data_IF_086297423924
#
_entry.id   IF_086297423924
#
_cell.length_a   1.000
_cell.length_b   1.000
_cell.length_c   1.000
_cell.angle_alpha   90.00
_cell.angle_beta   90.00
_cell.angle_gamma   90.00
#
_symmetry.space_group_name_H-M   'P 1'
#
loop_
_entity.id
_entity.type
_entity.pdbx_description
1 polymer ?
#
# COMPACT_ATOMS: atom_id res chain seq x y z
N UNK A 1 0.61 4.72 3.87
CA UNK A 1 1.82 3.64 4.73
C UNK A 1 3.15 4.19 4.15
N UNK A 2 3.43 4.32 3.23
CA UNK A 2 5.04 4.52 3.22
C UNK A 2 5.74 5.14 3.55
N UNK A 3 5.34 6.71 3.84
CA UNK A 3 5.06 7.52 4.68
C UNK A 3 5.22 7.77 5.76
N UNK A 4 4.09 6.63 6.87
CA UNK A 4 4.37 5.84 8.17
C UNK A 4 5.66 5.13 8.53
N UNK A 5 6.07 4.30 7.29
CA UNK A 5 6.86 3.46 7.35
C UNK A 5 8.36 4.16 8.24
N UNK A 6 8.31 4.87 6.96
CA UNK A 6 10.07 5.50 6.53
C UNK A 6 10.20 6.76 7.85
N UNK A 7 8.92 7.50 8.57
CA UNK A 7 8.40 8.61 9.60
C UNK A 7 8.78 7.48 10.60
N UNK A 8 8.41 6.36 10.88
CA UNK A 8 8.60 5.55 11.77
C UNK A 8 10.00 5.10 12.34
N UNK A 9 10.77 4.91 10.81
CA UNK A 9 12.16 4.40 11.10
C UNK A 9 12.68 5.98 10.98
N UNK A 10 12.41 7.04 11.10
CA UNK A 10 13.34 8.08 11.01
C UNK A 10 13.62 8.74 12.59
N UNK A 11 12.26 8.64 13.03
CA UNK A 11 12.05 8.34 14.64
C UNK A 11 13.25 8.03 15.74
N UNK A 12 13.09 6.77 15.08
CA UNK A 12 14.16 5.27 15.56
C UNK A 12 15.71 5.72 15.82
N UNK A 13 15.86 6.56 14.36
CA UNK A 13 17.34 7.35 13.67
C UNK A 13 17.29 8.42 14.95
N UNK A 14 16.34 9.25 15.32
CA UNK A 14 16.56 10.18 15.85
C UNK A 14 16.83 10.12 17.24
N UNK A 15 16.42 9.08 17.77
CA UNK A 15 15.93 8.57 19.42
C UNK A 15 17.63 8.11 19.33
N UNK A 16 18.36 7.30 18.94
CA UNK A 16 19.75 6.99 18.84
C UNK A 16 20.68 7.78 18.65
N UNK A 17 20.42 9.01 17.45
CA UNK A 17 21.30 9.94 17.09
C UNK A 17 20.92 10.59 19.13
N UNK A 18 20.20 11.43 19.45
CA UNK A 18 20.17 12.27 20.61
C UNK A 18 20.81 11.57 21.82
N UNK A 19 20.69 9.82 22.09
CA UNK A 19 20.61 9.32 22.70
C UNK A 19 22.31 8.93 23.28
N UNK A 20 22.80 8.31 21.80
CA UNK A 20 24.20 7.83 22.14
C UNK A 20 25.11 8.97 21.36
N UNK A 21 24.63 9.18 20.35
CA UNK A 21 25.88 10.65 19.82
C UNK A 21 25.68 11.77 19.82
N UNK A 22 24.51 12.09 20.67
CA UNK A 22 24.78 13.89 20.56
C UNK A 22 24.24 14.14 21.97
N UNK A 23 23.84 12.94 22.69
CA UNK A 23 23.68 13.29 24.38
C UNK A 23 23.05 14.56 24.91
N UNK A 24 21.91 15.09 23.85
CA UNK A 24 20.86 15.69 24.59
C UNK A 24 20.02 15.32 25.04
N UNK A 25 20.07 15.41 26.49
CA UNK A 25 19.11 14.96 27.31
C UNK A 25 17.16 15.85 27.20
N UNK A 26 16.96 16.81 27.03
CA UNK A 26 15.75 17.43 26.34
C UNK A 26 15.16 16.00 24.96
N UNK A 27 15.88 16.04 23.88
CA UNK A 27 15.53 15.06 23.04
C UNK A 27 14.99 14.14 23.06
N UNK A 28 16.06 13.20 24.06
CA UNK A 28 16.20 11.69 24.57
C UNK A 28 15.05 11.61 25.34
N UNK A 29 14.66 12.48 26.24
CA UNK A 29 13.57 12.36 27.41
C UNK A 29 12.15 12.21 26.39
N UNK A 30 12.09 13.12 25.32
CA UNK A 30 10.96 13.23 24.26
C UNK A 30 10.62 11.92 23.56
N UNK A 31 11.97 11.36 22.89
CA UNK A 31 11.59 10.17 22.00
C UNK A 31 11.63 9.06 22.75
N UNK A 32 12.76 8.53 23.29
CA UNK A 32 12.88 7.57 24.39
C UNK A 32 11.78 7.05 24.84
N UNK A 33 11.64 6.06 24.86
CA UNK A 33 10.11 4.96 25.46
C UNK A 33 9.03 5.84 25.22
N UNK A 34 8.84 6.39 24.42
CA UNK A 34 7.51 7.64 24.14
C UNK A 34 6.47 6.88 22.72
N UNK A 35 8.28 6.95 21.94
CA UNK A 35 7.73 6.40 20.38
C UNK A 35 7.76 4.91 20.60
N UNK A 36 8.10 4.23 21.71
CA UNK A 36 8.88 2.52 21.51
C UNK A 36 7.30 1.46 21.09
N UNK A 37 6.32 2.49 21.07
CA UNK A 37 5.36 1.23 20.70
C UNK A 37 4.66 0.83 19.12
N UNK A 38 5.43 2.56 18.59
CA UNK A 38 5.29 2.62 17.18
C UNK A 38 6.13 1.70 16.19
N UNK A 39 7.33 1.42 17.07
CA UNK A 39 8.38 0.86 16.01
C UNK A 39 7.80 -0.65 16.12
N UNK A 40 6.89 -1.41 16.96
CA UNK A 40 6.11 -2.38 16.26
C UNK A 40 5.14 -2.05 14.85
N UNK A 41 4.69 -1.37 14.23
CA UNK A 41 3.96 -1.15 13.20
C UNK A 41 4.65 -1.21 11.75
N UNK A 42 5.95 -0.98 11.75
CA UNK A 42 6.53 -0.75 10.23
C UNK A 42 6.22 -2.32 10.01
N UNK A 43 6.65 -3.45 10.51
CA UNK A 43 6.59 -5.00 9.96
C UNK A 43 4.78 -4.74 9.47
N UNK A 44 3.89 -4.61 10.45
CA UNK A 44 2.33 -4.68 10.05
C UNK A 44 2.35 -4.32 8.54
N UNK A 45 2.75 -2.60 8.35
CA UNK A 45 2.64 -2.03 7.28
C UNK A 45 2.61 -2.33 5.96
N UNK A 46 4.79 -2.59 6.26
CA UNK A 46 4.82 -3.00 5.27
C UNK A 46 4.16 -4.47 4.50
N UNK A 47 3.57 -5.26 5.40
CA UNK A 47 2.65 -6.70 4.99
C UNK A 47 1.79 -6.12 4.41
N UNK A 48 0.77 -5.19 5.04
CA UNK A 48 -0.57 -4.78 4.62
C UNK A 48 -0.24 -4.02 3.23
N UNK A 49 0.87 -3.12 3.50
CA UNK A 49 1.13 -2.32 1.80
C UNK A 49 1.09 -3.55 0.95
N UNK A 50 2.49 -4.26 0.66
CA UNK A 50 2.73 -5.51 0.26
C UNK A 50 1.53 -5.98 -0.07
N UNK A 51 0.67 -6.85 0.53
CA UNK A 51 -0.57 -7.08 0.52
C UNK A 51 -1.49 -6.60 -0.47
N UNK A 52 -2.13 -5.36 -0.58
CA UNK A 52 -2.69 -4.62 -0.88
C UNK A 52 -2.54 -3.93 -2.32
N UNK A 53 -1.16 -3.77 -2.39
CA UNK A 53 -0.19 -3.30 -3.57
C UNK A 53 -0.83 -4.52 -4.78
N UNK A 54 -0.42 -5.51 -4.30
CA UNK A 54 -0.25 -6.95 -5.44
C UNK A 54 -1.89 -7.38 -5.42
N UNK A 55 -2.44 -7.41 -4.78
CA UNK A 55 -3.78 -7.69 -4.71
C UNK A 55 -5.08 -6.99 -4.84
N UNK A 56 -4.80 -5.30 -5.24
CA UNK A 56 -6.17 -4.41 -5.22
C UNK A 56 -6.65 -4.21 -3.73
N UNK A 57 -6.55 -4.42 -3.14
CA UNK A 57 -7.29 -4.49 -1.71
C UNK A 57 -7.19 -3.63 -0.85
N UNK A 58 -8.63 -3.17 -0.15
CA UNK A 58 -8.43 -2.39 1.16
C UNK A 58 -7.05 -2.51 2.05
N UNK A 59 -6.83 -1.56 2.84
CA UNK A 59 -6.51 -1.43 4.16
C UNK A 59 -6.50 -2.32 5.13
N UNK A 60 -8.14 -2.71 5.79
CA UNK A 60 -8.18 -3.31 6.62
C UNK A 60 -9.94 -3.84 5.89
N UNK A 61 -9.46 -4.74 5.14
CA UNK A 61 -10.84 -5.68 4.80
C UNK A 61 -11.45 -6.47 5.54
N UNK A 62 -10.59 -7.27 6.23
CA UNK A 62 -11.31 -7.98 7.47
C UNK A 62 -10.82 -7.77 8.27
N UNK A 63 -11.74 -8.33 9.56
CA UNK A 63 -11.64 -8.10 10.98
C UNK A 63 -10.26 -8.69 10.99
N UNK A 64 -9.67 -9.66 10.94
CA UNK A 64 -8.37 -10.36 11.36
C UNK A 64 -7.69 -9.35 10.94
N UNK A 65 -7.49 -7.96 9.66
CA UNK A 65 -6.32 -7.49 9.70
C UNK A 65 -5.75 -6.49 11.20
N UNK A 66 -7.02 -6.23 11.63
CA UNK A 66 -6.61 -5.67 13.19
C UNK A 66 -5.80 -6.69 14.12
N UNK A 67 -5.62 -7.79 13.80
CA UNK A 67 -4.49 -8.58 14.61
C UNK A 67 -3.29 -7.94 14.41
N UNK A 68 -2.84 -7.76 13.20
CA UNK A 68 -1.57 -7.13 13.31
C UNK A 68 -1.11 -5.95 13.82
N UNK A 69 -1.99 -5.01 14.58
CA UNK A 69 -2.01 -4.34 15.55
C UNK A 69 -1.43 -4.48 16.72
N UNK A 70 -1.54 -5.70 17.29
CA UNK A 70 -1.70 -6.42 18.43
C UNK A 70 -0.30 -6.05 19.44
N UNK A 71 0.84 -5.96 18.35
CA UNK A 71 1.67 -6.09 19.05
C UNK A 71 2.14 -4.46 19.86
N UNK A 72 1.82 -4.05 18.62
CA UNK A 72 1.83 -2.04 19.29
C UNK A 72 0.43 -2.25 20.31
N UNK A 73 -0.20 -2.29 20.36
CA UNK A 73 -1.35 -2.57 21.84
C UNK A 73 -0.57 -2.80 22.95
N UNK A 74 0.36 -4.38 22.59
CA UNK A 74 0.83 -4.69 24.29
C UNK A 74 1.86 -4.11 24.53
N UNK A 75 2.50 -2.95 23.38
CA UNK A 75 3.62 -2.73 23.64
C UNK A 75 2.99 -1.00 24.18
N UNK A 76 2.05 -0.39 23.91
CA UNK A 76 2.00 0.84 24.42
C UNK A 76 1.48 0.32 25.86
N UNK A 77 0.38 -0.21 26.28
CA UNK A 77 0.02 -0.83 27.36
C UNK A 77 1.24 -1.07 28.34
N UNK A 78 2.78 -1.82 28.08
CA UNK A 78 3.83 -2.39 28.32
C UNK A 78 4.55 -1.16 28.81
N UNK A 79 4.26 -0.09 28.43
CA UNK A 79 5.01 1.32 28.43
C UNK A 79 4.00 2.63 28.75
N UNK A 80 3.18 2.27 28.91
CA UNK A 80 1.83 3.30 29.39
C UNK A 80 2.28 3.91 30.63
N UNK A 81 2.91 3.35 32.15
CA UNK A 81 3.28 4.01 33.11
C UNK A 81 4.18 4.97 32.53
N UNK A 82 5.38 5.02 32.20
CA UNK A 82 6.41 5.43 31.52
C UNK A 82 5.84 6.67 30.64
N UNK A 83 4.92 6.24 29.68
CA UNK A 83 4.29 7.37 28.74
C UNK A 83 3.52 8.22 29.55
N UNK A 84 2.89 8.19 30.47
CA UNK A 84 1.90 9.37 31.25
C UNK A 84 2.91 9.77 32.00
N UNK A 85 3.74 9.19 32.62
CA UNK A 85 4.66 9.68 33.84
C UNK A 85 4.86 11.27 33.49
N UNK A 86 5.60 12.24 34.65
CA UNK A 86 5.77 13.22 34.75
C UNK A 86 7.16 13.81 33.85
N UNK A 87 7.28 14.74 32.87
CA UNK A 87 8.00 15.37 32.40
C UNK A 87 9.52 15.39 32.91
N UNK A 88 9.51 15.83 34.07
CA UNK A 88 10.97 15.70 34.96
C UNK A 88 11.45 14.11 35.32
N UNK A 89 10.61 12.92 35.24
CA UNK A 89 10.80 11.92 35.43
C UNK A 89 11.55 11.40 34.33
N UNK A 90 11.22 11.61 32.95
CA UNK A 90 11.88 11.32 31.78
C UNK A 90 13.05 12.06 31.69
N UNK A 91 12.98 13.51 32.23
CA UNK A 91 14.67 14.07 31.71
C UNK A 91 15.25 13.11 32.84
N UNK A 92 14.63 12.78 34.44
CA UNK A 92 15.63 12.10 34.89
C UNK A 92 16.36 10.84 34.16
N UNK A 93 15.87 10.24 33.62
CA UNK A 93 15.95 9.01 32.81
C UNK A 93 16.30 8.76 32.05
N UNK A 94 16.82 9.61 31.04
CA UNK A 94 17.37 10.46 29.61
C UNK A 94 18.68 10.80 30.62
N UNK A 95 18.73 11.40 31.67
CA UNK A 95 20.34 11.82 32.27
C UNK A 95 21.00 10.42 32.71
N UNK A 96 20.21 9.46 33.06
CA UNK A 96 20.84 8.60 33.96
C UNK A 96 21.22 7.57 32.18
N UNK A 97 20.46 7.46 31.47
CA UNK A 97 20.94 6.65 29.98
C UNK A 97 22.45 6.97 29.71
N UNK A 98 22.38 8.82 29.41
CA UNK A 98 23.17 9.17 28.98
C UNK A 98 24.94 9.17 29.27
N UNK A 99 24.76 9.18 30.65
CA UNK A 99 25.10 8.67 31.61
C UNK A 99 26.18 7.28 31.59
N UNK A 100 25.49 6.68 31.21
CA UNK A 100 25.68 4.75 31.23
C UNK A 100 24.60 4.39 30.41
N UNK A 101 24.84 4.42 28.95
CA UNK A 101 23.99 2.96 28.23
C UNK A 101 23.58 1.49 28.54
N UNK A 102 24.29 1.08 29.74
CA UNK A 102 23.94 0.14 30.32
C UNK A 102 22.61 -0.17 31.16
N UNK A 103 22.22 1.47 31.65
CA UNK A 103 20.61 1.85 31.86
C UNK A 103 19.77 1.33 31.22
N UNK A 104 20.05 1.09 29.98
CA UNK A 104 19.12 0.99 28.63
C UNK A 104 18.10 -0.72 29.61
N UNK A 105 18.93 -1.25 29.80
CA UNK A 105 18.61 -2.94 30.18
C UNK A 105 17.51 -2.62 30.75
N UNK A 106 17.69 -1.44 32.00
CA UNK A 106 16.51 -1.70 33.39
C UNK A 106 15.88 -0.11 32.86
N UNK A 107 16.14 1.03 32.95
CA UNK A 107 15.39 2.24 32.89
C UNK A 107 14.70 2.34 31.34
N UNK A 108 13.26 2.81 32.14
CA UNK A 108 11.79 2.83 31.36
C UNK A 108 11.61 1.91 30.75
N UNK A 109 11.28 0.54 31.73
CA UNK A 109 10.73 -0.19 31.69
C UNK A 109 9.17 -0.61 32.00
N UNK A 110 8.78 -1.28 30.97
CA UNK A 110 7.26 -1.44 30.66
C UNK A 110 7.32 -2.35 31.99
N UNK A 111 5.90 -2.39 32.64
CA UNK A 111 5.82 -3.21 33.55
C UNK A 111 5.30 -5.41 33.36
N UNK A 112 5.18 -5.43 31.97
CA UNK A 112 4.76 -6.59 31.51
C UNK A 112 6.00 -7.08 30.48
N UNK A 113 6.55 -6.21 30.38
CA UNK A 113 7.80 -7.17 29.43
C UNK A 113 9.06 -6.18 29.60
N UNK A 114 9.84 -7.03 29.90
CA UNK A 114 11.50 -6.53 30.19
C UNK A 114 11.80 -5.98 29.20
N UNK A 115 12.76 -4.79 29.37
CA UNK A 115 12.83 -3.83 28.72
C UNK A 115 14.53 -4.75 27.05
N UNK A 116 15.45 -5.57 27.32
CA UNK A 116 15.74 -6.65 27.16
C UNK A 116 14.67 -7.14 25.95
N UNK A 117 13.77 -7.92 26.54
CA UNK A 117 12.83 -8.74 25.38
C UNK A 117 12.46 -7.16 24.50
N UNK A 118 11.89 -6.56 25.07
CA UNK A 118 10.90 -5.56 24.16
C UNK A 118 12.57 -5.13 22.88
N UNK A 119 13.50 -4.87 22.97
CA UNK A 119 14.49 -4.10 21.84
C UNK A 119 14.91 -5.44 21.12
N UNK A 120 14.55 -6.30 21.59
CA UNK A 120 15.24 -7.87 20.86
C UNK A 120 14.07 -7.97 19.92
N UNK A 121 12.16 -8.09 20.18
CA UNK A 121 11.50 -8.12 20.35
C UNK A 121 11.45 -7.03 18.48
N UNK A 122 11.51 -6.12 18.87
CA UNK A 122 11.10 -4.99 17.73
C UNK A 122 11.49 -5.22 16.32
N UNK A 123 12.89 -5.58 15.85
CA UNK A 123 13.86 -6.11 14.67
C UNK A 123 12.90 -7.05 14.48
N UNK A 124 12.91 -7.94 15.42
CA UNK A 124 12.90 -9.19 15.00
C UNK A 124 11.07 -9.44 14.22
N UNK A 125 10.40 -8.49 14.70
CA UNK A 125 9.09 -8.36 14.50
C UNK A 125 8.92 -7.73 12.85
N UNK A 126 9.99 -6.64 12.35
CA UNK A 126 10.03 -6.27 11.04
C UNK A 126 10.43 -7.07 10.10
N UNK A 127 11.78 -8.00 10.77
CA UNK A 127 12.47 -8.93 9.76
C UNK A 127 11.50 -10.28 9.50
N UNK A 128 10.62 -10.60 10.50
CA UNK A 128 9.28 -11.68 10.21
C UNK A 128 8.61 -11.02 9.53
N UNK A 129 7.74 -9.88 9.50
CA UNK A 129 7.24 -9.71 8.54
C UNK A 129 7.53 -8.94 6.93
N UNK A 130 8.65 -8.41 6.86
CA UNK A 130 9.58 -8.53 6.02
C UNK A 130 9.76 -10.05 4.72
N UNK A 131 9.82 -10.51 5.81
CA UNK A 131 10.13 -12.65 5.39
C UNK A 131 8.67 -12.86 4.70
N UNK A 132 7.51 -12.48 5.57
CA UNK A 132 6.09 -12.80 5.21
C UNK A 132 5.84 -12.05 3.82
N UNK A 133 6.30 -10.84 3.56
CA UNK A 133 6.10 -9.92 2.74
C UNK A 133 6.65 -10.42 1.32
N UNK A 134 7.98 -10.77 1.77
CA UNK A 134 8.72 -11.48 0.52
C UNK A 134 7.71 -12.87 0.02
N UNK A 135 7.51 -14.05 0.99
CA UNK A 135 6.60 -15.33 0.63
C UNK A 135 5.25 -14.91 -0.43
N UNK A 136 4.51 -13.14 0.33
CA UNK A 136 3.66 -12.60 -0.43
C UNK A 136 4.09 -12.56 -1.83
N UNK A 137 4.67 -11.78 -2.32
CA UNK A 137 5.60 -11.81 -3.07
C UNK A 137 6.09 -12.77 -4.26
N UNK A 138 6.94 -13.74 -3.69
CA UNK A 138 6.58 -14.68 -4.35
C UNK A 138 6.06 -15.52 -5.12
N UNK A 139 4.80 -15.66 -4.27
CA UNK A 139 3.58 -16.21 -4.62
C UNK A 139 2.57 -15.91 -5.69
N UNK A 140 2.99 -14.24 -5.82
CA UNK A 140 2.42 -13.30 -6.28
C UNK A 140 3.18 -13.60 -8.09
N UNK A 141 4.24 -13.62 -8.06
CA UNK A 141 5.42 -13.44 -9.12
C UNK A 141 5.44 -15.03 -9.62
N UNK A 142 4.78 -15.95 -8.56
CA UNK A 142 4.99 -17.52 -9.71
C UNK A 142 3.58 -17.52 -10.16
N UNK A 143 2.21 -16.99 -9.87
CA UNK A 143 1.14 -17.24 -10.01
C UNK A 143 0.63 -16.18 -11.63
N UNK A 144 1.32 -14.87 -11.27
CA UNK A 144 1.31 -13.57 -12.43
C UNK A 144 2.65 -13.85 -13.21
N UNK A 145 3.12 -14.78 -13.51
CA UNK A 145 4.64 -14.79 -14.05
C UNK A 145 4.17 -13.98 -15.48
N UNK A 146 3.57 -14.57 -16.38
CA UNK A 146 3.03 -13.94 -17.41
C UNK A 146 2.89 -12.33 -17.72
N UNK A 147 2.36 -12.07 -16.90
CA UNK A 147 1.79 -10.82 -16.62
C UNK A 147 2.86 -9.74 -16.50
N UNK A 148 3.68 -10.00 -15.26
CA UNK A 148 4.68 -9.40 -14.87
C UNK A 148 5.89 -9.46 -16.60
N UNK A 149 6.06 -9.94 -17.41
CA UNK A 149 6.35 -10.38 -18.30
C UNK A 149 5.80 -8.80 -20.01
N UNK A 150 5.00 -9.60 -19.72
CA UNK A 150 3.67 -8.82 -20.68
C UNK A 150 3.63 -6.98 -20.45
N UNK A 151 3.64 -6.78 -18.91
CA UNK A 151 3.11 -5.35 -18.66
C UNK A 151 4.65 -4.76 -18.05
N UNK A 152 5.06 -4.01 -18.45
CA UNK A 152 6.40 -3.39 -17.88
C UNK A 152 5.66 -2.47 -16.51
N UNK A 153 4.66 -2.00 -16.05
CA UNK A 153 4.27 -1.31 -14.97
C UNK A 153 4.03 -2.56 -13.71
N UNK A 154 3.33 -3.33 -13.90
CA UNK A 154 3.51 -5.06 -12.98
C UNK A 154 4.68 -4.91 -12.44
N UNK A 155 5.63 -5.11 -13.64
CA UNK A 155 7.35 -5.88 -13.43
C UNK A 155 7.96 -4.39 -12.63
N UNK A 156 7.18 -3.13 -12.74
CA UNK A 156 8.02 -2.05 -12.26
C UNK A 156 7.49 -1.95 -10.13
N UNK A 157 5.86 -1.99 -10.01
CA UNK A 157 5.76 -2.31 -9.09
C UNK A 157 6.15 -3.78 -8.26
N UNK A 158 6.10 -4.88 -8.94
CA UNK A 158 6.80 -5.76 -8.23
C UNK A 158 8.29 -5.45 -7.74
N UNK A 159 8.89 -5.13 -8.79
CA UNK A 159 10.16 -5.01 -8.67
C UNK A 159 10.91 -4.05 -6.98
N UNK A 160 9.94 -3.13 -7.20
CA UNK A 160 9.97 -1.72 -6.18
C UNK A 160 9.67 -2.69 -4.80
N UNK A 161 8.22 -3.68 -5.02
CA UNK A 161 7.96 -4.42 -3.49
C UNK A 161 8.97 -5.23 -2.79
N UNK A 162 10.10 -6.03 -4.03
CA UNK A 162 10.39 -7.21 -3.32
C UNK A 162 11.90 -6.20 -3.11
N UNK A 163 12.44 -5.03 -3.70
CA UNK A 163 13.47 -4.16 -3.07
C UNK A 163 13.26 -3.53 -1.93
N UNK A 164 12.10 -3.06 -1.67
CA UNK A 164 11.38 -2.47 -0.06
C UNK A 164 11.52 -3.55 0.74
N UNK A 165 11.08 -4.75 0.57
CA UNK A 165 11.00 -6.16 1.49
C UNK A 165 12.03 -6.70 1.59
N UNK A 166 13.36 -6.55 0.87
CA UNK A 166 14.91 -7.14 1.09
C UNK A 166 15.70 -6.25 1.99
N UNK A 167 15.49 -4.91 1.44
CA UNK A 167 16.08 -3.65 2.32
C UNK A 167 15.34 -3.19 3.41
N UNK A 168 13.79 -3.73 4.08
CA UNK A 168 13.55 -3.42 5.26
C UNK A 168 13.88 -4.82 5.92
N UNK A 169 14.43 -6.50 5.30
CA UNK A 169 14.52 -7.42 6.08
C UNK A 169 16.09 -7.01 6.29
N UNK A 170 17.20 -6.75 5.79
CA UNK A 170 18.48 -6.61 5.75
C UNK A 170 18.94 -5.56 7.19
N UNK A 171 18.34 -4.43 6.85
CA UNK A 171 18.04 -3.72 7.81
C UNK A 171 17.81 -3.95 9.43
N UNK A 172 16.80 -4.31 9.27
CA UNK A 172 16.06 -5.02 10.46
C UNK A 172 17.10 -6.02 11.16
N UNK A 173 17.63 -7.13 9.98
CA UNK A 173 18.53 -7.96 10.35
C UNK A 173 19.70 -7.50 11.18
N UNK A 174 20.35 -6.40 10.67
CA UNK A 174 21.70 -5.49 11.39
C UNK A 174 21.58 -4.81 12.69
N UNK A 175 19.85 -4.29 12.66
CA UNK A 175 19.17 -4.02 14.09
C UNK A 175 19.36 -4.88 14.93
N UNK A 176 19.01 -6.02 14.74
CA UNK A 176 18.64 -7.50 15.56
C UNK A 176 20.07 -7.60 15.84
N UNK A 177 21.49 -7.69 14.95
CA UNK A 177 22.73 -8.37 15.57
C UNK A 177 23.21 -6.97 16.10
N UNK A 178 22.99 -5.71 16.25
CA UNK A 178 23.17 -4.76 17.03
C UNK A 178 22.62 -5.02 18.37
N UNK A 179 21.35 -5.27 18.36
CA UNK A 179 20.72 -5.31 19.64
C UNK A 179 21.01 -6.68 20.86
N UNK A 180 21.76 -7.75 19.92
CA UNK A 180 21.73 -8.92 20.69
C UNK A 180 23.40 -8.73 20.89
N UNK A 181 23.98 -7.96 20.65
CA UNK A 181 25.31 -7.77 20.44
C UNK A 181 25.32 -6.86 21.83
N UNK A 182 24.96 -6.01 21.92
CA UNK A 182 24.47 -4.98 22.94
C UNK A 182 24.27 -5.96 24.57
N UNK A 183 23.41 -6.93 23.99
CA UNK A 183 23.09 -7.88 25.94
C UNK A 183 24.08 -9.02 25.91
N UNK A 184 24.64 -9.50 24.66
CA UNK A 184 26.19 -10.10 24.79
C UNK A 184 27.39 -9.64 25.87
N UNK A 185 27.60 -8.40 25.78
CA UNK A 185 28.86 -8.34 26.01
C UNK A 185 28.40 -7.52 27.37
N UNK A 186 29.36 -7.27 28.01
CA UNK A 186 29.46 -5.89 29.17
C UNK A 186 29.96 -5.30 28.38
N UNK A 187 28.79 -3.94 27.74
CA UNK A 187 28.73 -3.20 27.02
C UNK A 187 29.84 -2.25 26.55
N UNK A 188 30.82 -2.65 25.92
CA UNK A 188 31.46 -1.77 25.17
C UNK A 188 30.33 -0.90 24.54
N UNK A 189 31.21 0.68 25.12
CA UNK A 189 30.42 1.50 24.75
C UNK A 189 30.98 1.98 23.62
N UNK A 190 32.30 1.17 23.34
CA UNK A 190 33.06 1.64 22.00
C UNK A 190 32.13 1.04 20.34
N UNK A 191 31.38 0.09 20.82
CA UNK A 191 30.81 -0.40 19.93
C UNK A 191 29.55 0.39 19.10
N UNK A 192 28.93 0.92 20.13
CA UNK A 192 27.31 1.78 19.95
C UNK A 192 28.11 3.18 19.50
N UNK A 193 28.86 3.59 20.49
CA UNK A 193 29.69 4.86 19.75
C UNK A 193 30.77 5.31 18.51
N UNK A 194 30.87 3.79 18.33
CA UNK A 194 31.49 3.79 17.42
C UNK A 194 30.99 4.48 15.72
N UNK A 195 32.07 5.22 15.36
CA UNK A 195 31.68 5.72 13.86
C UNK A 195 31.19 5.32 12.90
N UNK A 196 31.69 3.85 12.89
CA UNK A 196 31.16 2.71 11.70
C UNK A 196 29.33 2.13 12.33
N UNK A 197 29.25 2.19 13.02
CA UNK A 197 27.63 2.24 13.83
C UNK A 197 27.01 3.11 13.63
N UNK A 198 27.63 4.49 13.75
CA UNK A 198 26.74 5.69 14.14
C UNK A 198 26.40 6.02 12.06
N UNK A 199 27.54 5.70 10.95
CA UNK A 199 27.30 5.76 9.86
C UNK A 199 26.18 4.81 9.72
N UNK A 200 26.36 3.18 9.63
CA UNK A 200 25.37 2.09 9.12
C UNK A 200 24.24 2.70 9.58
N UNK A 201 24.08 3.38 10.85
CA UNK A 201 22.27 3.79 11.05
C UNK A 201 22.46 5.15 10.51
N UNK A 202 23.15 6.11 10.51
CA UNK A 202 22.43 7.37 9.63
C UNK A 202 22.00 6.75 8.18
N UNK A 203 23.01 5.81 7.40
CA UNK A 203 22.72 5.24 6.02
C UNK A 203 21.36 4.71 6.29
N UNK A 204 21.12 3.49 7.22
CA UNK A 204 20.01 2.69 7.25
C UNK A 204 18.50 3.23 7.50
N UNK A 205 18.44 4.88 8.44
CA UNK A 205 17.43 5.15 8.48
C UNK A 205 17.35 6.39 8.08
N UNK A 206 18.01 7.42 7.43
CA UNK A 206 18.05 8.42 6.93
C UNK A 206 18.28 8.64 5.26
N UNK A 207 19.21 7.59 4.88
CA UNK A 207 19.98 7.07 3.40
C UNK A 207 19.13 6.65 2.63
N UNK A 208 18.88 5.11 3.16
CA UNK A 208 18.00 4.20 2.30
C UNK A 208 16.59 4.68 2.17
N UNK A 209 15.47 5.16 2.94
CA UNK A 209 14.19 5.61 1.91
C UNK A 209 14.23 6.78 1.45
N UNK A 210 15.26 7.64 1.27
CA UNK A 210 15.66 8.44 0.20
C UNK A 210 15.98 8.41 -1.19
N UNK A 211 17.05 7.00 -1.35
CA UNK A 211 17.91 5.98 -2.06
C UNK A 211 16.83 5.70 -2.66
N UNK A 212 15.82 4.82 -1.93
CA UNK A 212 14.72 4.16 -2.78
C UNK A 212 13.77 4.89 -3.50
N UNK A 213 13.62 6.17 -2.86
CA UNK A 213 12.33 7.31 -3.64
C UNK A 213 13.07 7.92 -4.36
N UNK A 214 14.35 7.69 -4.70
CA UNK A 214 15.43 8.44 -6.05
C UNK A 214 15.65 6.95 -7.19
N UNK A 215 15.68 6.25 -6.30
CA UNK A 215 14.98 5.05 -7.94
C UNK A 215 14.07 4.69 -8.33
N UNK A 216 12.94 4.70 -7.32
CA UNK A 216 11.74 4.46 -7.62
C UNK A 216 10.69 5.79 -8.01
N UNK A 217 10.82 6.84 -8.57
CA UNK A 217 10.28 8.16 -8.38
C UNK A 217 8.90 8.39 -8.57
N UNK A 218 8.37 7.08 -9.24
CA UNK A 218 6.53 7.05 -9.32
C UNK A 218 6.33 6.41 -8.24
N UNK A 219 6.80 6.47 -6.95
CA UNK A 219 6.43 5.92 -5.47
C UNK A 219 5.79 7.63 -5.30
N UNK A 220 6.39 8.69 -5.23
CA UNK A 220 5.93 10.11 -5.09
C UNK A 220 4.50 10.79 -5.78
N UNK A 221 4.46 10.29 -6.61
CA UNK A 221 3.56 10.39 -8.08
C UNK A 221 2.27 9.27 -7.32
N UNK A 222 2.22 8.41 -6.65
CA UNK A 222 1.29 7.53 -6.54
C UNK A 222 2.00 6.72 -7.32
N UNK A 223 1.97 5.20 -6.97
CA UNK A 223 2.66 4.06 -7.64
C UNK A 223 1.00 2.91 -8.31
N UNK A 224 0.62 3.06 -9.90
CA UNK A 224 -0.29 2.48 -10.31
C UNK A 224 -0.64 1.04 -9.48
N UNK A 225 -1.72 0.82 -8.82
CA UNK A 225 -1.94 -0.20 -8.42
C UNK A 225 -1.57 -1.88 -9.69
N UNK A 226 -1.22 -2.54 -8.94
CA UNK A 226 -0.62 -4.07 -10.01
C UNK A 226 -1.95 -4.02 -10.67
N UNK A 227 -2.28 -4.23 -12.16
CA UNK A 227 -3.03 -4.45 -13.25
C UNK A 227 -3.48 -5.87 -13.02
N UNK A 228 -4.25 -5.93 -12.44
CA UNK A 228 -4.61 -7.44 -12.26
C UNK A 228 -5.00 -8.42 -13.48
N UNK A 229 -4.67 -9.27 -14.14
CA UNK A 229 -5.04 -10.19 -15.16
C UNK A 229 -6.33 -10.93 -14.81
N UNK A 230 -7.14 -10.44 -13.99
CA UNK A 230 -8.23 -10.99 -14.17
C UNK A 230 -8.66 -10.59 -15.75
N UNK A 231 -8.79 -11.68 -16.54
CA UNK A 231 -9.62 -12.03 -17.27
C UNK A 231 -10.63 -10.65 -17.47
N UNK A 232 -11.09 -9.58 -18.21
CA UNK A 232 -12.27 -8.80 -18.47
C UNK A 232 -13.36 -10.56 -17.98
N UNK A 233 -13.64 -10.26 -17.15
CA UNK A 233 -15.20 -11.28 -16.77
C UNK A 233 -15.80 -10.64 -17.69
N UNK A 234 -16.28 -11.19 -18.35
CA UNK A 234 -17.98 -10.95 -19.35
C UNK A 234 -18.61 -10.71 -18.03
N UNK A 235 -19.00 -9.62 -18.03
CA UNK A 235 -19.62 -9.01 -16.65
C UNK A 235 -20.70 -9.84 -16.62
N UNK A 236 -20.23 -10.68 -15.52
CA UNK A 236 -20.79 -12.05 -15.15
C UNK A 236 -21.93 -10.81 -14.29
N UNK A 237 -22.99 -11.13 -14.23
CA UNK A 237 -24.12 -10.28 -13.25
C UNK A 237 -23.59 -10.80 -11.70
N UNK A 238 -23.31 -9.94 -11.10
CA UNK A 238 -23.41 -10.27 -9.25
C UNK A 238 -24.38 -11.30 -9.59
N UNK A 239 -24.46 -12.56 -8.97
CA UNK A 239 -25.65 -13.24 -8.51
C UNK A 239 -26.17 -12.22 -7.47
N UNK A 240 -26.81 -11.59 -7.45
CA UNK A 240 -28.01 -10.96 -6.50
C UNK A 240 -29.47 -11.96 -6.55
N UNK A 241 -29.55 -12.76 -5.92
CA UNK A 241 -30.93 -13.31 -5.23
C UNK A 241 -31.46 -13.86 -6.98
N UNK A 242 -31.42 -14.80 -6.93
CA UNK A 242 -31.67 -15.75 -8.43
C UNK A 242 -33.41 -15.70 -8.15
N UNK A 243 -33.70 -15.23 -7.37
CA UNK A 243 -35.30 -15.18 -6.77
C UNK A 243 -35.80 -13.45 -7.48
N UNK A 244 -35.09 -12.80 -7.89
CA UNK A 244 -35.64 -11.33 -8.12
C UNK A 244 -36.35 -11.86 -9.70
N UNK A 245 -37.61 -11.37 -10.30
CA UNK A 245 -38.39 -11.30 -11.77
C UNK A 245 -37.88 -10.88 -12.37
N UNK A 246 -36.51 -9.37 -12.05
CA UNK A 246 -36.72 -8.64 -13.41
C UNK A 246 -34.73 -9.22 -13.66
N UNK A 247 -34.37 -10.65 -13.02
CA UNK A 247 -32.84 -10.88 -13.07
C UNK A 247 -32.73 -11.53 -14.47
N UNK A 248 -33.71 -12.16 -15.19
CA UNK A 248 -33.85 -12.10 -16.75
C UNK A 248 -33.98 -10.96 -17.54
N UNK A 249 -34.60 -10.09 -17.45
CA UNK A 249 -34.76 -8.87 -17.84
C UNK A 249 -33.21 -7.85 -17.75
N UNK A 250 -32.86 -7.95 -16.73
CA UNK A 250 -30.87 -7.47 -16.33
C UNK A 250 -30.04 -8.04 -17.32
N UNK A 251 -30.37 -9.45 -17.44
CA UNK A 251 -29.40 -9.97 -18.62
C UNK A 251 -29.64 -9.92 -20.20
N UNK A 252 -31.14 -10.04 -20.48
CA UNK A 252 -31.08 -9.45 -21.47
C UNK A 252 -30.82 -7.87 -22.08
N UNK A 253 -30.70 -7.19 -21.33
CA UNK A 253 -30.01 -5.50 -21.26
C UNK A 253 -28.20 -5.91 -20.94
N UNK A 254 -27.53 -6.65 -20.35
CA UNK A 254 -26.46 -6.68 -20.56
C UNK A 254 -26.17 -7.30 -21.63
N UNK A 255 -26.58 -8.57 -22.52
CA UNK A 255 -26.55 -8.85 -23.53
C UNK A 255 -26.83 -8.39 -24.70
N UNK A 256 -27.90 -7.39 -25.15
CA UNK A 256 -27.73 -6.03 -25.81
C UNK A 256 -26.81 -5.12 -25.78
N UNK A 257 -26.49 -4.65 -24.74
CA UNK A 257 -25.07 -3.60 -24.86
C UNK A 257 -24.00 -4.07 -25.20
N UNK A 258 -23.09 -5.44 -24.77
CA UNK A 258 -22.63 -6.38 -24.91
C UNK A 258 -22.35 -6.75 -26.75
N UNK A 259 -23.57 -7.10 -27.63
CA UNK A 259 -23.68 -7.75 -28.95
C UNK A 259 -23.70 -6.31 -29.58
N UNK A 260 -24.26 -5.57 -29.24
CA UNK A 260 -24.92 -4.23 -30.28
C UNK A 260 -23.75 -3.27 -29.83
N UNK A 261 -23.32 -3.38 -28.68
CA UNK A 261 -22.37 -1.82 -28.50
C UNK A 261 -22.85 -0.70 -28.40
N UNK A 262 -23.97 0.08 -28.22
CA UNK A 262 -24.44 0.89 -28.42
C UNK A 262 -23.94 2.11 -27.54
N UNK A 263 -23.30 1.80 -26.65
CA UNK A 263 -22.06 2.92 -25.91
C UNK A 263 -21.42 3.55 -26.74
N UNK A 264 -20.99 3.23 -28.14
CA UNK A 264 -20.26 3.99 -28.90
C UNK A 264 -20.73 4.92 -29.07
N UNK A 265 -22.45 5.03 -28.91
CA UNK A 265 -23.04 5.99 -29.76
C UNK A 265 -22.79 7.14 -28.49
N UNK A 266 -22.15 8.31 -28.89
CA UNK A 266 -22.11 9.56 -28.24
C UNK A 266 -23.68 9.79 -27.60
N UNK A 267 -24.61 9.66 -27.71
CA UNK A 267 -26.19 10.13 -27.39
C UNK A 267 -26.76 8.85 -27.14
N UNK A 268 -25.91 7.80 -26.61
CA UNK A 268 -26.42 6.38 -26.22
C UNK A 268 -27.22 6.81 -24.71
N UNK A 269 -28.67 6.82 -24.25
CA UNK A 269 -29.06 6.58 -22.79
C UNK A 269 -30.02 5.49 -22.77
N UNK A 270 -30.81 5.75 -21.46
CA UNK A 270 -31.83 4.75 -20.94
C UNK A 270 -32.72 4.82 -22.01
N UNK A 271 -33.13 5.71 -22.67
CA UNK A 271 -34.37 5.15 -23.52
C UNK A 271 -34.16 4.82 -24.81
N UNK A 272 -32.66 4.83 -25.26
CA UNK A 272 -32.80 3.29 -26.19
C UNK A 272 -32.47 2.54 -25.72
N UNK A 273 -32.34 2.09 -24.89
CA UNK A 273 -32.66 0.69 -24.69
C UNK A 273 -34.39 0.10 -24.16
N UNK A 274 -34.81 1.33 -23.78
CA UNK A 274 -36.28 1.03 -23.58
C UNK A 274 -36.87 1.03 -25.08
N UNK A 275 -36.62 1.58 -26.35
CA UNK A 275 -36.92 1.74 -27.49
C UNK A 275 -36.87 0.35 -27.98
N UNK A 276 -35.43 -0.22 -27.90
CA UNK A 276 -34.74 -1.71 -28.30
C UNK A 276 -35.93 -2.71 -28.02
N UNK A 277 -35.58 -3.13 -26.67
CA UNK A 277 -36.00 -4.33 -25.76
C UNK A 277 -37.35 -3.88 -25.51
N UNK A 278 -38.45 -3.17 -25.91
CA UNK A 278 -39.51 -2.75 -25.39
C UNK A 278 -39.85 -3.14 -23.56
N UNK A 279 -38.38 -2.02 -23.39
CA UNK A 279 -38.49 -2.35 -21.24
C UNK A 279 -39.03 -1.32 -20.76
N UNK A 280 -40.17 -1.17 -20.05
CA UNK A 280 -40.28 -0.15 -19.18
C UNK A 280 -39.07 0.47 -18.73
N UNK A 281 -38.91 1.94 -19.04
CA UNK A 281 -37.67 2.35 -17.55
C UNK A 281 -37.40 2.69 -16.85
N UNK A 282 -38.52 2.54 -15.90
CA UNK A 282 -38.29 2.52 -14.95
C UNK A 282 -37.84 0.68 -14.61
N UNK A 283 -38.16 -0.05 -15.13
CA UNK A 283 -37.43 -1.78 -14.77
C UNK A 283 -35.91 -1.28 -15.33
N UNK A 284 -35.28 -0.54 -16.43
CA UNK A 284 -34.59 -0.65 -16.82
C UNK A 284 -33.30 -0.13 -15.60
N UNK A 285 -33.98 1.14 -14.94
CA UNK A 285 -33.12 1.88 -13.72
C UNK A 285 -32.94 0.77 -12.65
N UNK A 286 -34.40 0.25 -12.56
CA UNK A 286 -34.08 -1.04 -11.19
C UNK A 286 -32.85 -2.06 -11.76
N UNK A 287 -33.19 -2.91 -12.79
CA UNK A 287 -32.22 -3.31 -13.17
C UNK A 287 -30.71 -3.24 -13.06
N UNK A 288 -30.32 -1.32 -13.87
CA UNK A 288 -29.34 -0.87 -12.76
C UNK A 288 -28.65 -1.21 -11.43
N UNK A 289 -29.92 -0.39 -11.18
CA UNK A 289 -29.35 0.19 -9.75
C UNK A 289 -29.61 -1.09 -8.48
N UNK A 290 -30.21 -1.79 -8.83
CA UNK A 290 -30.64 -2.68 -7.46
C UNK A 290 -29.70 -4.59 -7.98
N UNK A 291 -30.39 -4.54 -9.56
CA UNK A 291 -29.55 -5.81 -9.73
C UNK A 291 -27.86 -5.89 -10.34
N UNK A 292 -27.60 -4.86 -11.24
CA UNK A 292 -26.27 -4.51 -11.22
C UNK A 292 -25.11 -3.57 -10.28
N UNK A 293 -26.45 -2.80 -9.68
CA UNK A 293 -25.36 -2.18 -8.38
C UNK A 293 -24.81 -0.83 -8.78
N UNK A 294 -24.69 -0.59 -10.08
CA UNK A 294 -24.43 0.29 -10.62
C UNK A 294 -25.17 1.32 -11.58
N UNK A 295 -25.42 2.62 -11.27
CA UNK A 295 -25.96 3.77 -12.37
C UNK A 295 -25.52 3.61 -13.49
N UNK A 296 -26.67 3.78 -14.61
CA UNK A 296 -26.25 3.27 -16.18
C UNK A 296 -25.04 4.60 -16.46
N UNK A 297 -25.56 5.55 -15.73
CA UNK A 297 -24.01 6.61 -16.97
C UNK A 297 -22.90 5.76 -16.11
N UNK A 298 -22.73 5.32 -15.33
CA UNK A 298 -21.29 4.76 -14.95
C UNK A 298 -21.20 3.79 -15.41
N UNK A 299 -21.95 2.74 -15.91
CA UNK A 299 -21.79 1.68 -16.20
C UNK A 299 -21.26 1.64 -17.87
N UNK A 300 -22.46 2.68 -18.59
CA UNK A 300 -21.66 3.31 -19.72
C UNK A 300 -20.43 3.92 -20.06
N UNK A 301 -20.18 4.78 -19.40
CA UNK A 301 -18.93 5.03 -19.17
C UNK A 301 -17.57 4.19 -18.89
N UNK A 302 -17.75 2.74 -17.75
CA UNK A 302 -16.99 1.83 -18.24
C UNK A 302 -16.89 0.72 -18.96
N UNK A 303 -17.77 0.43 -19.52
CA UNK A 303 -18.16 -0.08 -21.24
C UNK A 303 -17.18 0.99 -22.34
N UNK A 304 -17.26 2.09 -22.28
CA UNK A 304 -16.28 3.35 -23.06
C UNK A 304 -14.86 2.63 -23.04
N UNK A 305 -14.31 3.27 -21.65
CA UNK A 305 -13.33 3.05 -21.10
C UNK A 305 -12.83 1.52 -21.33
N UNK A 306 -13.08 0.37 -21.15
CA UNK A 306 -13.07 -0.71 -21.83
C UNK A 306 -12.72 -0.91 -23.14
N UNK A 307 -14.02 -0.28 -24.11
CA UNK A 307 -13.36 -0.68 -25.42
C UNK A 307 -12.22 0.47 -25.96
N UNK A 308 -11.88 1.51 -25.53
CA UNK A 308 -10.87 2.59 -25.58
C UNK A 308 -9.57 2.00 -24.86
N UNK A 309 -9.27 1.16 -24.12
CA UNK A 309 -8.22 0.10 -23.39
C UNK A 309 -8.40 -0.76 -24.80
N UNK A 310 -8.95 -1.46 -25.02
CA UNK A 310 -8.91 -3.38 -26.03
C UNK A 310 -8.53 -1.79 -27.38
N UNK A 311 -8.63 -0.60 -27.83
CA UNK A 311 -8.09 0.11 -28.82
C UNK A 311 -6.79 0.01 -28.54
N UNK A 312 -6.83 0.52 -27.58
CA UNK A 312 -5.05 1.08 -27.26
C UNK A 312 -4.17 -0.16 -27.43
N UNK A 313 -4.97 -1.40 -26.83
CA UNK A 313 -4.18 -2.63 -27.58
C UNK A 313 -3.79 -3.25 -28.41
N UNK A 314 -4.58 -2.86 -29.43
CA UNK A 314 -4.69 -3.41 -30.55
C UNK A 314 -3.65 -2.60 -31.59
N UNK A 315 -2.89 -1.38 -31.10
CA UNK A 315 -2.18 -0.62 -31.79
C UNK A 315 -2.91 0.23 -32.58
N UNK A 316 -3.84 0.46 -32.43
CA UNK A 316 -4.65 1.41 -33.15
C UNK A 316 -4.23 3.43 -32.98
N UNK A 317 -3.23 3.19 -32.00
CA UNK A 317 -2.59 4.18 -31.52
C UNK A 317 -1.18 5.04 -32.61
N UNK A 318 -1.47 3.90 -33.39
CA UNK A 318 -0.20 4.10 -34.58
C UNK A 318 -0.77 4.46 -36.01
N UNK A 319 -2.24 4.48 -35.93
CA UNK A 319 -3.09 5.53 -37.05
C UNK A 319 -4.11 5.76 -36.38
N UNK A 320 -4.42 6.25 -35.55
CA UNK A 320 -5.21 7.16 -34.64
C UNK A 320 -4.50 8.28 -33.81
N UNK A 321 -5.05 9.10 -33.35
CA UNK A 321 -4.44 10.02 -32.39
C UNK A 321 -5.76 9.14 -30.93
N UNK A 322 -5.16 9.70 -29.70
CA UNK A 322 -5.99 9.34 -28.56
C UNK A 322 -7.25 9.56 -28.53
N UNK A 323 -7.00 10.71 -28.93
CA UNK A 323 -8.14 11.63 -28.61
C UNK A 323 -9.46 11.32 -29.91
N UNK A 324 -9.12 10.88 -31.16
CA UNK A 324 -9.97 10.07 -32.33
C UNK A 324 -9.88 8.45 -31.17
N UNK A 325 -9.53 7.62 -30.27
CA UNK A 325 -10.04 6.70 -29.73
C UNK A 325 -10.65 6.76 -28.32
N UNK A 326 -10.78 8.01 -27.90
CA UNK A 326 -12.24 8.89 -27.18
C UNK A 326 -12.94 8.89 -28.26
N UNK A 327 -13.35 9.55 -28.92
CA UNK A 327 -14.42 9.78 -29.82
C UNK A 327 -14.96 8.15 -29.93
N UNK A 328 -14.03 7.28 -30.87
CA UNK A 328 -14.61 6.05 -31.51
C UNK A 328 -15.50 5.20 -30.13
N UNK A 329 -14.74 5.68 -28.58
CA UNK A 329 -15.46 5.10 -27.66
C UNK A 329 -16.58 5.76 -27.04
N UNK A 330 -16.68 6.85 -28.17
CA UNK A 330 -18.43 7.33 -27.88
C UNK A 330 -18.76 8.47 -26.80
N UNK A 331 -17.34 8.90 -26.60
CA UNK A 331 -16.81 10.03 -25.81
C UNK A 331 -16.86 11.62 -25.98
N UNK A 332 -17.84 12.29 -26.24
CA UNK A 332 -18.30 13.79 -27.07
C UNK A 332 -16.85 14.80 -26.69
N UNK A 333 -16.39 14.72 -25.61
CA UNK A 333 -15.07 15.39 -25.61
C UNK A 333 -13.75 15.16 -24.98
N UNK A 334 -12.71 15.81 -25.21
CA UNK A 334 -11.66 15.30 -24.73
C UNK A 334 -11.18 15.18 -23.37
N UNK A 335 -12.01 15.93 -22.98
CA UNK A 335 -11.73 16.38 -21.35
C UNK A 335 -12.67 14.96 -20.88
N UNK A 336 -13.90 15.32 -20.94
CA UNK A 336 -14.42 14.29 -20.55
C UNK A 336 -13.88 12.86 -20.49
N UNK A 337 -13.45 12.46 -21.70
CA UNK A 337 -12.92 10.96 -21.98
C UNK A 337 -11.71 11.10 -20.88
N UNK A 338 -10.34 11.84 -21.01
CA UNK A 338 -9.46 12.15 -20.24
C UNK A 338 -9.51 11.29 -18.27
N UNK A 339 -10.56 12.60 -18.14
CA UNK A 339 -11.43 12.39 -16.86
C UNK A 339 -11.76 11.05 -16.73
N UNK A 340 -12.55 10.44 -17.26
CA UNK A 340 -13.12 9.65 -17.08
C UNK A 340 -12.28 8.50 -17.12
N UNK A 341 -11.54 8.29 -17.99
CA UNK A 341 -10.37 7.04 -18.24
C UNK A 341 -9.50 7.15 -17.24
N UNK A 342 -8.71 8.42 -16.40
CA UNK A 342 -8.37 8.56 -15.60
C UNK A 342 -9.18 8.08 -14.08
N UNK A 343 -10.16 8.32 -14.11
CA UNK A 343 -10.98 7.66 -12.67
C UNK A 343 -11.05 6.20 -12.98
N UNK A 344 -11.22 5.66 -13.79
CA UNK A 344 -11.60 4.30 -13.73
C UNK A 344 -9.95 3.30 -13.73
N UNK A 345 -9.23 3.62 -14.39
CA UNK A 345 -7.85 3.57 -14.65
C UNK A 345 -6.90 3.73 -14.08
N UNK A 346 -6.74 4.98 -13.03
CA UNK A 346 -5.70 5.91 -12.38
C UNK A 346 -4.80 6.54 -13.31
N UNK A 347 -4.89 6.44 -14.80
CA UNK A 347 -3.89 6.67 -15.30
C UNK A 347 -4.68 7.62 -16.42
N UNK A 348 -3.45 8.23 -17.01
CA UNK A 348 -3.85 9.27 -18.34
C UNK A 348 -4.29 8.59 -19.31
N UNK A 349 -4.50 8.20 -20.84
CA UNK A 349 -4.85 7.65 -21.78
C UNK A 349 -3.05 7.56 -22.62
N UNK A 350 -2.61 8.59 -22.64
CA UNK A 350 -0.83 8.78 -22.57
C UNK A 350 -0.46 8.05 -22.02
N UNK A 351 -0.01 7.81 -20.47
CA UNK A 351 0.40 7.50 -19.85
C UNK A 351 -0.09 5.56 -20.07
N UNK A 352 -1.23 5.40 -19.77
CA UNK A 352 -1.83 3.92 -20.50
C UNK A 352 -1.15 3.73 -21.15
N UNK A 353 -1.17 4.10 -22.24
CA UNK A 353 -0.57 4.01 -23.55
C UNK A 353 1.24 3.23 -23.78
N UNK A 354 1.92 4.42 -22.77
CA UNK A 354 3.33 4.02 -22.52
C UNK A 354 3.24 3.41 -21.85
N UNK A 355 2.51 2.78 -20.83
CA UNK A 355 2.74 1.28 -19.84
C UNK A 355 2.15 -0.18 -20.66
N UNK A 356 1.73 0.03 -22.12
CA UNK A 356 1.89 -0.68 -22.44
C UNK A 356 2.32 -1.35 -23.67
N UNK A 357 3.12 -0.20 -24.25
CA UNK A 357 4.10 -0.08 -25.44
C UNK A 357 5.32 -0.66 -24.59
#
# INVERSE_FOLDING_TARGET
MLTGIFGIFSTYGLTHYFTVYHHDVFWTAIFYGNLSPLWYLPGPMLYLYTRNTLTDRSLFEKKKDYLHLLPFAIQFINLSPYIFSSFDYKLETASLLISDINNVRTLGSGFLIPPTISFITRPSFVMIYALISLLVVYRYGANEHENLIKNKQNKLVYNWIVTLCLVTFIVSAGFLYLTIDLYKASVNRVILESEPTYIISGIAFALLPLALIVFFPQVLYGMPVAVSSKKVAKVTIPVVDASDPLTETAQLIVDYINEEKPYLNEAFDIEDIAEKLDIPKHHIIYCFTMILQKKFTAYRSMMRIEHAKELLHKGTADSLSIDGIGAQSGFSSRSGFYATFKAETGLTPSQYLESIA
#
